data_IF_778958970532
#
_entry.id   IF_778958970532
#
_cell.length_a   1.000
_cell.length_b   1.000
_cell.length_c   1.000
_cell.angle_alpha   90.00
_cell.angle_beta   90.00
_cell.angle_gamma   90.00
#
_symmetry.space_group_name_H-M   'P 1'
#
loop_
_entity.id
_entity.type
_entity.pdbx_description
1 polymer ?
#
# COMPACT_ATOMS: atom_id res chain seq x y z
N UNK A 1 -0.83 15.69 7.32
CA UNK A 1 -0.80 15.92 6.04
C UNK A 1 -2.25 17.31 5.55
N UNK A 2 -1.54 18.35 4.75
CA UNK A 2 -2.46 19.59 4.59
C UNK A 2 -3.89 18.93 3.61
N UNK A 3 -5.09 19.38 3.33
CA UNK A 3 -5.56 19.07 2.50
C UNK A 3 -5.31 19.08 1.17
N UNK A 4 -4.39 20.66 0.76
CA UNK A 4 -4.04 20.74 -0.85
C UNK A 4 -3.04 19.80 -0.86
N UNK A 5 -2.22 19.24 -0.25
CA UNK A 5 -1.09 18.46 -0.47
C UNK A 5 -1.74 16.94 -0.83
N UNK A 6 -2.56 16.66 0.15
CA UNK A 6 -3.69 15.21 0.19
C UNK A 6 -4.28 15.38 -1.45
N UNK A 7 -4.75 16.18 -1.60
CA UNK A 7 -5.76 16.77 -2.67
C UNK A 7 -4.57 16.26 -4.40
N UNK A 8 -3.30 16.82 -4.14
CA UNK A 8 -2.32 16.56 -5.23
C UNK A 8 -2.45 14.81 -5.48
N UNK A 9 -1.65 14.41 -3.75
CA UNK A 9 -1.59 12.92 -4.07
C UNK A 9 -2.38 11.87 -4.92
N UNK A 10 -3.95 12.17 -4.26
CA UNK A 10 -4.84 11.52 -4.72
C UNK A 10 -5.16 11.94 -6.41
N UNK A 11 -5.23 13.02 -6.46
CA UNK A 11 -5.06 13.63 -7.93
C UNK A 11 -4.39 12.63 -9.13
N UNK A 12 -3.08 12.86 -8.53
CA UNK A 12 -1.60 11.84 -9.24
C UNK A 12 -2.33 10.18 -9.17
N UNK A 13 -3.12 10.01 -8.39
CA UNK A 13 -3.19 8.42 -8.14
C UNK A 13 -4.62 7.90 -9.23
N UNK A 14 -5.02 9.18 -8.83
CA UNK A 14 -6.50 9.25 -10.28
C UNK A 14 -5.90 8.74 -11.75
N UNK A 15 -5.17 9.58 -11.93
CA UNK A 15 -4.25 9.31 -13.31
C UNK A 15 -3.77 7.91 -13.60
N UNK A 16 -4.07 6.95 -12.88
CA UNK A 16 -3.43 5.69 -13.18
C UNK A 16 -4.00 5.55 -13.87
N UNK A 17 -3.16 4.92 -15.22
CA UNK A 17 -4.27 4.01 -16.63
C UNK A 17 -4.43 2.58 -15.42
N UNK A 18 -6.07 1.99 -16.23
CA UNK A 18 -6.60 0.89 -15.99
C UNK A 18 -6.98 0.19 -17.45
N UNK A 19 -6.98 -0.97 -17.53
CA UNK A 19 -7.57 -1.75 -18.72
C UNK A 19 -9.05 -0.77 -19.15
N UNK A 20 -8.77 -0.71 -20.68
CA UNK A 20 -10.24 -0.33 -21.16
C UNK A 20 -10.80 1.53 -20.24
N UNK A 21 -9.31 2.03 -19.67
CA UNK A 21 -10.07 3.30 -18.96
C UNK A 21 -10.94 2.84 -17.91
N UNK A 22 -11.14 1.66 -17.21
CA UNK A 22 -12.11 1.47 -16.17
C UNK A 22 -12.39 2.17 -14.96
N UNK A 23 -10.74 2.36 -14.42
CA UNK A 23 -11.06 3.21 -13.13
C UNK A 23 -11.53 2.62 -12.00
N UNK A 24 -11.27 1.66 -12.07
CA UNK A 24 -12.12 0.69 -10.59
C UNK A 24 -12.03 1.11 -9.04
N UNK A 25 -11.31 2.23 -8.84
CA UNK A 25 -10.86 2.56 -7.90
C UNK A 25 -11.47 3.56 -7.56
N UNK A 26 -11.67 3.64 -5.85
CA UNK A 26 -12.31 4.72 -4.89
C UNK A 26 -11.14 4.88 -3.34
N UNK A 27 -11.50 6.03 -3.34
CA UNK A 27 -10.50 6.54 -1.83
C UNK A 27 -11.50 6.38 -0.70
N UNK A 28 -11.05 6.16 0.21
CA UNK A 28 -11.56 6.09 1.54
C UNK A 28 -10.06 7.31 2.30
N UNK A 29 -10.86 8.34 2.59
CA UNK A 29 -9.47 8.83 3.48
C UNK A 29 -10.31 8.64 4.71
N UNK A 30 -9.44 8.52 6.23
CA UNK A 30 -9.70 8.52 7.12
C UNK A 30 -8.03 9.18 8.12
N UNK A 31 -9.20 10.65 8.36
CA UNK A 31 -8.51 11.27 9.67
C UNK A 31 -8.81 10.98 10.96
N UNK A 32 -9.89 10.74 11.58
CA UNK A 32 -10.61 10.29 12.62
C UNK A 32 -9.98 9.10 13.39
N UNK A 33 -9.57 9.35 14.60
CA UNK A 33 -8.49 9.13 15.42
C UNK A 33 -8.98 7.68 15.63
N UNK A 34 -10.68 7.76 16.41
CA UNK A 34 -11.12 6.68 16.66
C UNK A 34 -11.28 5.56 15.22
N UNK A 35 -11.68 5.84 14.12
CA UNK A 35 -11.65 4.80 13.11
C UNK A 35 -9.81 4.58 13.00
N UNK A 36 -9.08 5.53 12.77
CA UNK A 36 -7.49 4.90 12.52
C UNK A 36 -6.87 3.81 13.79
N UNK A 37 -7.48 3.81 14.74
CA UNK A 37 -6.90 3.21 16.14
C UNK A 37 -7.94 1.61 16.10
N UNK A 38 -8.84 1.75 15.45
CA UNK A 38 -9.77 0.49 15.25
C UNK A 38 -9.47 -0.34 13.65
N UNK A 39 -8.39 0.65 12.90
CA UNK A 39 -7.95 0.11 11.66
C UNK A 39 -6.30 -1.12 11.85
N UNK A 40 -5.97 0.01 13.09
CA UNK A 40 -4.54 -0.40 13.91
C UNK A 40 -4.94 -1.85 14.34
N UNK A 41 -6.13 -1.92 14.95
CA UNK A 41 -6.25 -3.38 15.97
C UNK A 41 -6.16 -4.40 14.79
N UNK A 42 -6.53 -4.06 13.42
CA UNK A 42 -7.11 -5.39 13.18
C UNK A 42 -5.95 -6.00 12.30
N UNK A 43 -4.43 -6.42 12.97
CA UNK A 43 -3.56 -6.99 12.31
C UNK A 43 -2.44 -6.89 12.81
N UNK A 44 -1.33 -7.54 13.04
CA UNK A 44 0.13 -7.55 13.45
C UNK A 44 1.00 -6.03 12.58
N UNK A 45 0.25 -6.23 11.23
CA UNK A 45 1.48 -4.40 10.54
C UNK A 45 0.37 -3.83 10.28
N UNK A 46 -0.29 -3.43 11.09
CA UNK A 46 -1.65 -2.16 10.85
C UNK A 46 -1.41 -1.38 12.15
N UNK A 47 0.13 -1.63 13.03
CA UNK A 47 -0.26 -0.72 14.50
C UNK A 47 0.18 0.68 14.09
N UNK A 48 0.80 0.76 13.46
CA UNK A 48 1.49 2.56 12.68
C UNK A 48 0.29 3.39 11.87
N UNK A 49 -1.17 2.49 11.26
CA UNK A 49 -2.05 3.15 11.11
C UNK A 49 -2.25 4.41 11.83
N UNK A 50 -2.66 3.97 13.21
CA UNK A 50 -3.16 4.47 14.74
C UNK A 50 -2.52 6.01 15.05
N UNK A 51 -0.99 5.49 14.57
CA UNK A 51 0.02 6.74 14.90
C UNK A 51 0.35 8.07 13.54
N UNK A 52 -0.49 7.22 12.18
CA UNK A 52 -0.89 8.43 10.97
C UNK A 52 -1.25 9.21 11.06
N UNK A 53 -1.40 10.44 10.15
CA UNK A 53 -1.79 11.80 10.12
C UNK A 53 -2.86 11.40 9.28
N UNK A 54 -2.61 10.68 7.95
CA UNK A 54 -3.93 10.00 7.46
C UNK A 54 -4.08 8.63 6.43
N UNK A 55 -4.98 7.78 6.74
CA UNK A 55 -5.59 6.69 6.41
C UNK A 55 -5.74 6.30 5.07
N UNK A 56 -5.32 5.94 3.76
CA UNK A 56 -5.97 6.24 2.71
C UNK A 56 -6.06 4.43 2.31
N UNK A 57 -7.87 4.74 2.24
CA UNK A 57 -7.67 2.94 2.45
C UNK A 57 -8.58 3.05 0.29
N UNK A 58 -7.80 2.00 -0.58
CA UNK A 58 -7.96 1.82 -1.79
C UNK A 58 -9.24 0.80 -2.17
N UNK A 59 -10.35 1.30 -2.37
CA UNK A 59 -11.15 0.38 -2.43
C UNK A 59 -11.59 -0.01 -4.01
N UNK A 60 -11.45 -1.39 -4.23
CA UNK A 60 -11.64 -1.95 -5.60
C UNK A 60 -13.13 -1.96 -5.90
N UNK A 61 -13.96 -1.63 -7.08
CA UNK A 61 -14.92 -2.11 -8.18
C UNK A 61 -14.63 -3.14 -8.54
N UNK A 62 -15.77 -4.20 -8.89
CA UNK A 62 -15.73 -5.10 -9.25
C UNK A 62 -14.95 -6.34 -9.12
N UNK A 63 -14.64 -8.33 -9.25
CA UNK A 63 -13.72 -8.75 -8.78
C UNK A 63 -13.45 -9.04 -10.35
N UNK A 64 -12.36 -8.74 -11.11
CA UNK A 64 -11.90 -9.46 -12.75
C UNK A 64 -10.34 -9.70 -12.60
N UNK A 65 -9.33 -10.64 -13.29
CA UNK A 65 -8.49 -10.73 -13.25
C UNK A 65 -7.40 -9.59 -13.25
N UNK A 66 -8.18 -8.22 -13.83
CA UNK A 66 -7.05 -7.19 -13.62
C UNK A 66 -7.06 -6.36 -12.22
N UNK A 67 -7.98 -7.00 -11.37
CA UNK A 67 -8.18 -6.58 -10.03
C UNK A 67 -7.08 -6.26 -9.01
N UNK A 68 -6.24 -7.46 -9.19
CA UNK A 68 -5.05 -7.09 -8.17
C UNK A 68 -4.15 -6.35 -8.96
N UNK A 69 -3.55 -6.07 -10.34
CA UNK A 69 -3.13 -5.75 -11.22
C UNK A 69 -3.29 -4.39 -11.18
N UNK A 70 -4.63 -3.43 -11.27
CA UNK A 70 -4.55 -2.03 -11.13
C UNK A 70 -4.62 -1.56 -9.58
N UNK A 71 -4.98 -2.48 -8.58
CA UNK A 71 -4.86 -2.13 -7.33
C UNK A 71 -3.19 -1.74 -6.91
N UNK A 72 -2.62 -2.95 -7.27
CA UNK A 72 -0.87 -2.55 -7.07
C UNK A 72 -0.63 -1.40 -8.09
N UNK A 73 -1.65 -0.78 -9.07
CA UNK A 73 -1.01 0.21 -9.75
C UNK A 73 -1.04 1.42 -9.18
N UNK A 74 -2.03 1.66 -8.74
CA UNK A 74 -2.89 3.17 -8.39
C UNK A 74 -2.17 3.51 -7.10
N UNK A 75 -2.45 1.97 -6.72
CA UNK A 75 -1.26 2.09 -4.83
C UNK A 75 0.25 2.50 -4.96
N UNK A 76 1.03 1.99 -5.90
CA UNK A 76 2.38 2.61 -6.23
C UNK A 76 2.33 4.28 -6.99
N UNK A 77 1.05 4.28 -7.43
CA UNK A 77 1.20 5.88 -7.86
C UNK A 77 0.62 6.83 -6.52
N UNK A 78 0.12 6.39 -6.10
CA UNK A 78 -0.39 7.18 -4.55
C UNK A 78 1.21 7.05 -4.04
N UNK A 79 1.94 5.87 -3.69
CA UNK A 79 3.04 6.19 -2.74
C UNK A 79 3.84 6.71 -3.77
N UNK A 80 4.40 7.26 -4.75
CA UNK A 80 5.48 7.82 -5.32
C UNK A 80 4.99 9.52 -5.34
N UNK A 81 3.37 10.10 -5.28
CA UNK A 81 2.73 11.31 -5.69
C UNK A 81 3.05 11.38 -3.99
N UNK A 82 2.89 10.65 -2.91
CA UNK A 82 3.32 11.06 -2.04
C UNK A 82 4.72 10.96 -1.32
N UNK A 83 5.97 10.59 -1.40
CA UNK A 83 7.11 11.19 -1.83
C UNK A 83 7.51 12.09 -2.51
N UNK A 84 6.93 12.48 -3.88
CA UNK A 84 7.03 13.88 -4.51
C UNK A 84 6.79 14.88 -3.92
N UNK A 85 5.55 15.03 -3.25
CA UNK A 85 4.88 15.94 -1.88
C UNK A 85 5.76 15.96 -0.93
N UNK A 86 7.03 15.23 -0.61
CA UNK A 86 7.68 14.96 0.80
C UNK A 86 6.72 14.48 1.97
N UNK A 87 5.52 13.81 1.28
CA UNK A 87 5.13 12.69 2.34
C UNK A 87 5.72 10.89 2.47
N UNK A 88 5.93 10.78 3.98
CA UNK A 88 5.92 9.35 3.72
C UNK A 88 5.01 8.65 3.88
N UNK A 89 4.87 7.80 3.15
CA UNK A 89 4.10 6.62 3.39
C UNK A 89 4.41 5.19 3.72
N UNK A 90 3.47 4.17 3.95
CA UNK A 90 3.47 2.73 3.92
C UNK A 90 2.15 1.96 4.25
N UNK A 91 2.45 1.13 3.37
CA UNK A 91 0.98 0.40 3.19
C UNK A 91 0.76 -1.36 3.36
N UNK A 92 -0.25 -1.79 3.81
CA UNK A 92 -0.21 -2.70 4.45
C UNK A 92 -1.91 -3.35 3.70
N UNK A 93 -1.26 -4.58 3.60
CA UNK A 93 -3.18 -5.32 3.62
C UNK A 93 -3.30 -6.33 4.62
N UNK A 94 -4.60 -6.41 4.71
CA UNK A 94 -5.09 -7.31 5.95
C UNK A 94 -5.68 -8.73 5.80
N UNK A 95 -4.78 -9.54 6.72
CA UNK A 95 -4.77 -10.71 7.01
C UNK A 95 -5.14 -11.14 8.07
N UNK A 96 -6.00 -12.09 8.12
CA UNK A 96 -6.63 -13.16 7.27
C UNK A 96 -7.90 -12.18 7.03
N UNK A 97 -8.54 -13.07 6.44
CA UNK A 97 -9.98 -12.14 5.66
C UNK A 97 -10.64 -11.40 6.23
N UNK A 98 -10.98 -12.30 8.23
CA UNK A 98 -12.03 -11.89 9.02
C UNK A 98 -11.87 -9.97 8.93
N UNK A 99 -10.33 -9.77 9.20
CA UNK A 99 -9.83 -8.89 9.37
C UNK A 99 -10.26 -7.51 8.25
N UNK A 100 -9.87 -7.92 7.12
CA UNK A 100 -10.24 -7.36 5.82
C UNK A 100 -11.86 -7.38 5.44
N UNK A 101 -12.17 -8.02 5.89
CA UNK A 101 -14.45 -7.89 6.44
C UNK A 101 -14.59 -7.16 7.28
N UNK A 102 -13.74 -6.73 8.09
CA UNK A 102 -13.66 -6.21 9.53
C UNK A 102 -13.68 -4.57 8.95
N UNK A 103 -12.45 -4.04 8.23
CA UNK A 103 -11.95 -2.99 7.79
C UNK A 103 -13.18 -2.71 7.12
N UNK A 104 -13.91 -3.46 6.33
CA UNK A 104 -14.44 -3.08 5.09
C UNK A 104 -16.07 -2.90 5.65
N UNK A 105 -16.36 -3.36 7.16
CA UNK A 105 -17.72 -2.54 7.66
C UNK A 105 -17.28 -1.44 8.20
N UNK A 106 -16.09 -1.30 8.98
CA UNK A 106 -15.80 -0.30 9.20
C UNK A 106 -16.11 0.67 8.39
N UNK A 107 -15.22 0.95 7.55
CA UNK A 107 -15.19 2.14 6.35
C UNK A 107 -16.53 2.02 5.56
N UNK A 108 -17.38 0.82 5.95
CA UNK A 108 -18.63 1.24 4.92
C UNK A 108 -18.40 1.18 3.54
N UNK A 109 -17.66 0.03 3.02
CA UNK A 109 -17.48 -0.62 1.86
C UNK A 109 -19.01 -1.29 1.51
N UNK A 110 -19.25 -0.82 0.18
CA UNK A 110 -20.69 -1.50 -0.35
C UNK A 110 -20.54 -2.88 -0.75
N UNK A 111 -21.37 -3.81 -0.69
CA UNK A 111 -21.55 -4.94 -1.73
C UNK A 111 -21.11 -4.34 -3.16
N UNK A 112 -20.03 -5.21 -3.37
CA UNK A 112 -19.51 -5.45 -5.00
C UNK A 112 -18.66 -4.35 -5.00
N UNK A 113 -17.66 -4.42 -3.96
CA UNK A 113 -16.44 -3.59 -3.82
C UNK A 113 -15.73 -4.11 -3.00
N UNK A 114 -14.37 -4.10 -2.92
CA UNK A 114 -13.49 -5.24 -2.31
C UNK A 114 -12.38 -4.30 -1.60
N UNK A 115 -11.91 -4.04 -0.15
CA UNK A 115 -10.67 -3.70 -0.15
C UNK A 115 -9.31 -4.11 -0.61
N UNK A 116 -8.70 -3.08 -1.07
CA UNK A 116 -7.36 -3.89 -1.84
C UNK A 116 -6.34 -3.43 -0.51
N UNK A 117 -6.10 -2.20 -0.33
CA UNK A 117 -4.89 -1.53 0.53
C UNK A 117 -5.27 -1.00 1.65
N UNK A 118 -4.37 -0.87 2.40
CA UNK A 118 -4.33 0.77 3.22
C UNK A 118 -3.35 0.70 3.26
N UNK A 119 -3.20 2.67 3.06
CA UNK A 119 -1.97 3.50 2.66
C UNK A 119 -2.05 4.46 3.92
N UNK A 120 -0.84 4.60 4.86
CA UNK A 120 -0.63 5.28 5.81
C UNK A 120 -0.09 6.22 5.02
N UNK A 121 0.01 7.85 5.58
CA UNK A 121 0.18 9.12 4.98
C UNK A 121 0.39 10.22 6.26
N UNK A 122 1.97 10.41 6.35
CA UNK A 122 2.65 11.40 7.32
C UNK A 122 3.97 12.18 7.51
N UNK A 123 4.39 13.00 8.30
CA UNK A 123 5.66 13.27 7.89
C UNK A 123 6.64 12.57 9.19
N UNK A 124 8.11 12.05 8.89
CA UNK A 124 8.99 11.89 9.71
C UNK A 124 8.87 12.98 10.70
N UNK A 125 9.18 12.23 11.56
CA UNK A 125 9.57 12.67 12.83
C UNK A 125 11.24 13.40 12.51
N UNK A 126 11.08 14.55 13.12
CA UNK A 126 12.62 15.01 13.02
C UNK A 126 13.68 13.88 13.47
N UNK A 127 14.88 13.64 13.21
CA UNK A 127 15.70 12.65 13.86
C UNK A 127 15.79 11.52 13.74
N UNK A 128 14.21 10.95 12.86
CA UNK A 128 13.93 10.10 12.68
C UNK A 128 14.74 8.50 11.32
N UNK A 129 15.76 8.29 11.78
CA UNK A 129 16.49 7.57 10.72
C UNK A 129 15.45 5.97 11.12
N UNK A 130 15.01 5.20 10.07
CA UNK A 130 14.41 4.13 9.89
C UNK A 130 14.73 3.03 11.17
N UNK A 131 13.81 3.75 12.21
CA UNK A 131 13.64 2.85 13.50
C UNK A 131 13.02 1.43 12.38
N UNK A 132 13.12 0.70 13.22
CA UNK A 132 12.67 -0.81 13.00
C UNK A 132 11.08 -0.49 13.74
N UNK A 133 10.11 -1.28 13.11
CA UNK A 133 9.05 -1.33 13.78
C UNK A 133 9.10 -2.53 14.73
N UNK A 134 9.37 -2.13 15.50
CA UNK A 134 9.17 -3.39 17.11
C UNK A 134 8.57 -5.21 15.89
N UNK A 135 9.38 -6.04 16.30
CA UNK A 135 8.34 -7.60 15.99
C UNK A 135 8.77 -8.05 14.47
N UNK A 136 9.24 -6.95 13.40
CA UNK A 136 9.53 -7.21 12.26
C UNK A 136 10.92 -8.10 12.13
N UNK A 137 10.54 -9.37 11.59
CA UNK A 137 12.36 -9.89 11.20
C UNK A 137 12.97 -9.10 10.25
N UNK A 138 13.74 -8.19 10.53
CA UNK A 138 14.27 -7.48 9.70
C UNK A 138 15.18 -7.84 8.82
N UNK A 139 15.61 -9.00 8.80
CA UNK A 139 16.47 -10.02 7.82
C UNK A 139 15.50 -9.50 6.17
N UNK A 140 14.12 -9.60 6.05
CA UNK A 140 13.68 -9.60 4.92
C UNK A 140 14.06 -8.07 4.71
N UNK A 141 14.02 -7.03 5.07
CA UNK A 141 14.10 -5.74 4.89
C UNK A 141 15.31 -5.33 4.80
N UNK A 142 16.33 -5.96 5.80
CA UNK A 142 18.08 -5.41 5.50
C UNK A 142 18.49 -6.27 4.28
N UNK A 143 18.19 -7.01 3.75
CA UNK A 143 18.88 -8.01 2.58
C UNK A 143 18.89 -7.06 1.47
N UNK A 144 18.31 -6.03 1.28
CA UNK A 144 18.46 -5.17 0.49
C UNK A 144 17.93 -5.47 -1.12
N UNK A 145 18.22 -5.32 -2.52
CA UNK A 145 17.77 -5.34 -3.34
C UNK A 145 18.64 -6.28 -3.96
N UNK A 146 17.86 -7.56 -4.61
CA UNK A 146 18.80 -8.10 -6.01
C UNK A 146 19.69 -7.59 -6.79
N UNK A 147 20.53 -7.64 -7.17
CA UNK A 147 21.41 -7.09 -8.29
C UNK A 147 20.68 -7.24 -9.22
N UNK A 148 20.67 -5.96 -10.38
CA UNK A 148 19.76 -5.56 -11.23
C UNK A 148 20.26 -7.09 -12.83
N UNK A 149 21.46 -7.44 -12.47
CA UNK A 149 22.11 -8.66 -13.58
C UNK A 149 20.84 -9.88 -12.99
N UNK A 150 20.55 -10.16 -11.94
CA UNK A 150 19.47 -11.11 -11.42
C UNK A 150 18.41 -10.72 -11.95
N UNK A 151 17.92 -9.86 -11.77
CA UNK A 151 16.31 -9.91 -13.00
C UNK A 151 16.23 -9.44 -14.32
N UNK A 152 17.27 -9.25 -15.02
CA UNK A 152 16.86 -8.39 -15.93
C UNK A 152 17.59 -10.14 -17.18
N UNK A 153 16.68 -10.38 -18.26
CA UNK A 153 17.17 -11.19 -19.04
C UNK A 153 16.89 -10.83 -20.62
N UNK A 154 17.38 -11.21 -21.33
CA UNK A 154 17.36 -10.56 -23.22
C UNK A 154 16.69 -11.63 -23.54
N UNK A 155 15.74 -11.68 -24.67
CA UNK A 155 14.88 -12.03 -25.12
C UNK A 155 14.32 -13.29 -24.75
N UNK A 156 14.63 -14.07 -23.49
CA UNK A 156 13.72 -14.99 -22.64
C UNK A 156 14.55 -15.08 -21.79
N UNK A 157 13.93 -15.73 -20.46
CA UNK A 157 14.25 -15.77 -18.91
C UNK A 157 15.10 -16.97 -19.34
N UNK A 158 16.32 -17.02 -18.54
CA UNK A 158 17.68 -18.08 -19.28
C UNK A 158 17.18 -19.13 -17.44
N UNK A 159 17.45 -20.24 -17.44
CA UNK A 159 17.01 -21.09 -16.40
C UNK A 159 18.48 -21.16 -15.68
N UNK A 160 17.72 -20.72 -14.26
CA UNK A 160 18.96 -20.56 -13.27
C UNK A 160 19.08 -21.89 -12.78
N UNK A 161 20.55 -22.06 -12.92
CA UNK A 161 21.51 -23.49 -11.91
C UNK A 161 21.59 -22.89 -10.65
N UNK A 162 20.35 -23.38 -9.80
CA UNK A 162 20.73 -23.54 -8.45
C UNK A 162 22.28 -23.37 -7.81
N UNK A 163 22.57 -22.43 -6.88
CA UNK A 163 23.91 -22.09 -6.64
C UNK A 163 24.03 -23.49 -5.70
N UNK A 164 25.03 -24.25 -5.52
CA UNK A 164 25.63 -25.37 -4.94
C UNK A 164 25.54 -26.49 -5.49
N UNK A 165 25.67 -27.12 -6.30
CA UNK A 165 25.93 -28.77 -6.39
C UNK A 165 27.44 -28.20 -7.40
N UNK A 166 28.75 -28.13 -6.55
CA UNK A 166 30.34 -29.08 -6.69
C UNK A 166 30.38 -29.70 -5.36
#
# INVERSE_FOLDING_TARGET
VPDPVLTEILEAARWCGSAHNRQPWQFVVVRDAATKGALAALGPYTEFFGAAAVVVAVVMTGENQGFSFDCGRVTQQLLLAAHACGVASCNAGLAPEENRQAAMRLLGVPAGHSLGVLVALGYRAPGDQLAPAGGIDRRSVTRGRKPLRELVHYERVAARTPPGET
#
